data_IF_189759245048
#
_entry.id   IF_189759245048
#
_cell.length_a   1.000
_cell.length_b   1.000
_cell.length_c   1.000
_cell.angle_alpha   90.00
_cell.angle_beta   90.00
_cell.angle_gamma   90.00
#
_symmetry.space_group_name_H-M   'P 1'
#
loop_
_entity.id
_entity.type
_entity.pdbx_description
1 polymer ?
#
# COMPACT_ATOMS: atom_id res chain seq x y z
N UNK A 1 -33.92 51.93 2.67
CA UNK A 1 -34.35 51.46 1.42
C UNK A 1 -32.96 51.38 0.76
N UNK A 2 -32.80 50.23 -0.13
CA UNK A 2 -33.02 48.67 0.05
C UNK A 2 -32.11 47.71 -0.17
N UNK A 3 -32.04 47.12 0.95
CA UNK A 3 -31.44 45.57 1.08
C UNK A 3 -31.81 44.93 -0.42
N UNK A 4 -30.86 43.76 -0.99
CA UNK A 4 -31.08 42.58 -1.09
C UNK A 4 -29.72 41.78 -1.74
N UNK A 5 -29.48 40.89 -1.30
CA UNK A 5 -28.60 39.61 -1.41
C UNK A 5 -28.52 39.54 -2.91
N UNK A 6 -26.83 38.65 -2.99
CA UNK A 6 -26.85 37.37 -3.95
C UNK A 6 -25.70 36.20 -3.24
N UNK A 7 -26.40 35.33 -2.54
CA UNK A 7 -25.88 34.56 -1.90
C UNK A 7 -26.38 33.83 -3.10
N UNK A 8 -25.00 32.66 -3.50
CA UNK A 8 -24.98 31.62 -4.15
C UNK A 8 -23.90 30.76 -3.67
N UNK A 9 -24.44 29.48 -3.28
CA UNK A 9 -23.88 27.93 -2.88
C UNK A 9 -22.44 28.12 -2.67
N UNK A 10 -22.37 28.31 -1.32
CA UNK A 10 -22.86 26.93 -0.31
C UNK A 10 -23.69 25.59 -0.83
N UNK A 11 -23.12 24.68 -1.54
CA UNK A 11 -23.16 23.79 -1.34
C UNK A 11 -22.53 22.41 -2.01
N UNK A 12 -21.79 21.77 -1.08
CA UNK A 12 -20.95 20.83 -1.05
C UNK A 12 -20.85 20.09 0.39
N UNK A 13 -21.68 20.33 1.10
CA UNK A 13 -21.28 19.67 2.35
C UNK A 13 -22.37 18.49 1.89
N UNK A 14 -22.43 17.46 1.16
CA UNK A 14 -23.17 16.31 0.88
C UNK A 14 -22.61 15.54 2.36
N UNK A 15 -23.66 15.58 3.41
CA UNK A 15 -24.39 14.40 3.88
C UNK A 15 -23.55 13.01 3.49
N UNK A 16 -22.07 13.22 4.55
CA UNK A 16 -21.71 11.74 5.17
C UNK A 16 -21.51 11.33 6.20
N UNK A 17 -23.21 11.14 6.63
CA UNK A 17 -23.16 10.16 7.79
C UNK A 17 -23.36 8.92 6.88
N UNK A 18 -21.97 8.53 6.79
CA UNK A 18 -21.90 7.04 6.67
C UNK A 18 -22.13 6.01 7.44
N UNK A 19 -23.01 5.71 7.76
CA UNK A 19 -23.20 4.84 9.20
C UNK A 19 -21.97 4.09 9.62
N UNK A 20 -21.07 4.46 10.19
CA UNK A 20 -19.75 3.69 10.93
C UNK A 20 -19.70 3.95 12.23
N UNK A 21 -21.36 3.63 12.82
CA UNK A 21 -21.49 4.02 14.24
C UNK A 21 -20.19 2.87 15.19
N UNK A 22 -19.69 3.66 16.07
CA UNK A 22 -19.56 3.03 16.92
C UNK A 22 -19.30 1.41 16.94
N UNK A 23 -19.06 0.54 16.57
CA UNK A 23 -18.30 -0.88 16.70
C UNK A 23 -17.17 -1.15 17.41
N UNK A 24 -16.45 -0.89 18.55
CA UNK A 24 -15.88 -1.46 18.95
C UNK A 24 -15.04 -2.49 18.60
N UNK A 25 -14.96 -3.08 18.13
CA UNK A 25 -14.31 -3.91 17.45
C UNK A 25 -13.71 -4.56 15.82
N UNK A 26 -12.47 -3.52 15.38
CA UNK A 26 -11.74 -3.61 14.12
C UNK A 26 -10.89 -4.60 14.01
N UNK A 27 -10.74 -5.72 13.12
CA UNK A 27 -10.09 -6.95 12.44
C UNK A 27 -11.22 -7.84 12.87
N UNK A 28 -11.36 -8.43 11.53
CA UNK A 28 -11.16 -8.17 10.02
C UNK A 28 -11.82 -7.04 9.26
N UNK A 29 -10.46 -6.04 9.00
CA UNK A 29 -11.22 -4.98 7.61
C UNK A 29 -9.64 -4.90 6.60
N UNK A 30 -10.42 -4.52 5.36
CA UNK A 30 -9.81 -3.88 4.58
C UNK A 30 -10.25 -2.57 3.89
N UNK A 31 -9.60 -1.62 3.48
CA UNK A 31 -9.96 -0.26 3.04
C UNK A 31 -9.09 0.50 2.09
N UNK A 32 -9.42 1.51 1.22
CA UNK A 32 -8.45 2.24 0.62
C UNK A 32 -9.07 3.37 0.80
N UNK A 33 -7.86 4.38 0.33
CA UNK A 33 -8.28 6.04 0.50
C UNK A 33 -7.40 6.21 -0.60
N UNK A 34 -8.07 7.24 -1.45
CA UNK A 34 -7.56 7.82 -2.84
C UNK A 34 -7.50 9.37 -2.38
N UNK A 35 -6.55 10.05 -2.86
CA UNK A 35 -6.61 12.00 -2.92
C UNK A 35 -5.58 12.01 -3.93
N UNK A 36 -6.34 13.34 -4.76
CA UNK A 36 -5.69 14.44 -5.34
C UNK A 36 -5.21 15.01 -4.52
N UNK A 37 -3.58 15.80 -4.08
CA UNK A 37 -3.09 16.96 -3.55
C UNK A 37 -3.54 18.08 -3.75
N UNK A 38 -3.68 19.38 -2.97
CA UNK A 38 -3.78 20.25 -2.95
C UNK A 38 -2.21 21.14 -2.81
N UNK A 39 -1.47 21.85 -3.18
CA UNK A 39 -0.36 22.79 -2.92
C UNK A 39 -0.92 23.41 -1.66
N UNK A 40 -0.26 23.26 -0.60
CA UNK A 40 -0.39 23.97 1.37
C UNK A 40 -0.02 25.41 0.49
N UNK A 41 0.46 26.07 -0.52
CA UNK A 41 0.45 27.48 -0.15
C UNK A 41 -1.18 28.46 -0.34
N UNK A 42 -1.82 28.78 0.68
CA UNK A 42 -2.91 29.45 0.54
C UNK A 42 -2.63 31.07 0.58
N UNK A 43 -0.99 31.77 -0.16
CA UNK A 43 -0.98 32.56 -0.15
C UNK A 43 0.12 32.80 -1.62
N UNK A 44 0.01 31.75 -2.68
CA UNK A 44 0.36 31.94 -3.50
C UNK A 44 -0.54 32.21 -4.88
N UNK A 45 -1.09 33.43 -5.36
CA UNK A 45 -2.10 33.92 -6.26
C UNK A 45 -1.91 33.18 -7.58
N UNK A 46 -1.10 32.63 -7.97
CA UNK A 46 -0.49 32.10 -9.00
C UNK A 46 -1.10 30.47 -9.27
N UNK A 47 -1.50 30.00 -8.24
CA UNK A 47 -1.92 28.77 -7.77
C UNK A 47 -3.32 28.06 -8.19
N UNK A 48 -3.83 27.36 -9.30
CA UNK A 48 -5.21 26.80 -9.97
C UNK A 48 -5.27 25.87 -8.56
N UNK A 49 -6.34 26.53 -7.86
CA UNK A 49 -6.82 25.98 -7.17
C UNK A 49 -7.52 24.51 -7.95
N UNK A 50 -7.11 23.43 -8.17
CA UNK A 50 -7.95 22.01 -8.29
C UNK A 50 -8.90 21.55 -7.24
N UNK A 51 -9.91 21.10 -7.55
CA UNK A 51 -10.81 20.69 -6.49
C UNK A 51 -10.44 19.23 -5.85
N UNK A 52 -9.59 19.33 -4.69
CA UNK A 52 -9.39 18.12 -3.99
C UNK A 52 -10.97 17.09 -3.62
N UNK A 53 -10.40 15.62 -4.17
CA UNK A 53 -11.26 14.80 -4.30
C UNK A 53 -10.61 13.45 -3.36
N UNK A 54 -11.73 12.89 -2.98
CA UNK A 54 -11.21 11.81 -1.62
C UNK A 54 -12.62 10.67 -1.82
N UNK A 55 -11.85 9.81 -1.95
CA UNK A 55 -12.53 8.35 -1.80
C UNK A 55 -12.04 7.59 -0.74
N UNK A 56 -13.39 7.15 0.17
CA UNK A 56 -12.73 5.86 1.14
C UNK A 56 -14.00 4.78 0.51
N UNK A 57 -13.32 3.31 0.62
CA UNK A 57 -13.78 2.10 0.60
C UNK A 57 -13.32 1.38 1.25
N UNK A 58 -13.84 0.12 1.55
CA UNK A 58 -13.83 -1.07 2.33
C UNK A 58 -13.02 -1.97 1.13
N UNK A 59 -13.18 -1.83 -0.36
CA UNK A 59 -12.48 -2.83 -0.95
C UNK A 59 -11.70 -2.04 -2.32
N UNK A 60 -12.00 -1.27 -2.70
CA UNK A 60 -11.90 -0.43 -3.97
C UNK A 60 -12.14 1.07 -4.05
N UNK A 61 -11.55 2.19 -4.45
CA UNK A 61 -11.48 3.57 -4.74
C UNK A 61 -11.09 3.98 -5.57
N UNK A 62 -11.20 5.39 -6.10
CA UNK A 62 -11.06 5.59 -7.34
C UNK A 62 -11.17 7.30 -7.67
N UNK A 63 -10.10 7.84 -7.70
CA UNK A 63 -10.55 9.53 -8.07
C UNK A 63 -9.62 9.48 -9.18
N UNK A 64 -9.97 10.75 -9.78
CA UNK A 64 -9.38 11.50 -11.64
C UNK A 64 -10.34 11.93 -12.23
N UNK A 65 -11.11 13.36 -11.46
CA UNK A 65 -11.96 13.91 -12.03
C UNK A 65 -11.04 15.49 -12.53
N UNK A 66 -9.70 15.31 -12.07
CA UNK A 66 -8.82 16.27 -12.19
C UNK A 66 -7.85 15.85 -13.17
N UNK A 67 -7.76 16.89 -14.86
CA UNK A 67 -6.92 16.54 -15.47
C UNK A 67 -5.51 16.38 -15.04
N UNK A 68 -5.06 15.15 -15.79
CA UNK A 68 -3.19 14.92 -15.57
C UNK A 68 -3.42 14.53 -13.97
N UNK A 69 -4.18 14.07 -12.88
CA UNK A 69 -4.18 13.15 -12.36
C UNK A 69 -4.81 11.62 -11.77
N UNK A 70 -4.83 11.27 -11.27
CA UNK A 70 -5.50 9.87 -11.06
C UNK A 70 -4.69 9.18 -9.89
N UNK A 71 -5.65 8.47 -9.29
CA UNK A 71 -5.04 7.32 -7.90
C UNK A 71 -6.92 6.14 -8.00
N UNK A 72 -6.25 5.06 -7.77
CA UNK A 72 -7.08 4.30 -7.24
C UNK A 72 -6.50 2.95 -6.48
N UNK A 73 -6.96 2.56 -5.40
CA UNK A 73 -6.84 1.37 -4.81
C UNK A 73 -7.26 0.24 -4.47
N UNK A 74 -6.95 -0.68 -3.90
CA UNK A 74 -7.56 -2.19 -3.97
C UNK A 74 -7.38 -2.67 -2.57
N UNK A 75 -8.08 -3.41 -1.35
CA UNK A 75 -7.90 -4.19 -0.73
C UNK A 75 -8.19 -5.22 -0.76
N UNK A 76 -7.43 -5.97 0.40
CA UNK A 76 -8.16 -7.86 -0.14
C UNK A 76 -7.35 -8.21 1.66
N UNK A 77 -7.99 -9.13 1.95
CA UNK A 77 -7.28 -10.29 3.06
C UNK A 77 -6.10 -10.58 2.56
N UNK A 78 -4.54 -10.04 2.63
CA UNK A 78 -3.46 -10.56 2.87
C UNK A 78 -2.95 -10.29 1.03
N UNK A 79 -3.68 -9.28 1.13
CA UNK A 79 -3.58 -8.33 -0.44
C UNK A 79 -3.82 -6.68 -0.47
N UNK A 80 -2.60 -5.92 -0.67
CA UNK A 80 -2.90 -4.54 -0.86
C UNK A 80 -2.74 -4.06 -2.46
N UNK A 81 -3.16 -2.90 -2.85
CA UNK A 81 -3.03 -1.95 -4.23
C UNK A 81 -3.36 -0.93 -4.33
N UNK A 82 -2.02 -0.32 -4.77
CA UNK A 82 -2.18 1.49 -4.74
C UNK A 82 -1.67 1.70 -6.12
N UNK A 83 -2.24 2.80 -7.22
CA UNK A 83 -1.92 3.09 -8.21
C UNK A 83 -1.90 4.55 -8.02
N UNK A 84 -0.78 5.50 -8.39
CA UNK A 84 -1.28 7.26 -8.33
C UNK A 84 -0.28 7.15 -9.99
N UNK A 85 -1.15 8.60 -10.55
CA UNK A 85 -0.14 8.92 -11.69
C UNK A 85 -0.34 10.32 -11.81
N UNK A 86 0.60 11.10 -12.32
CA UNK A 86 0.23 12.70 -12.06
C UNK A 86 1.02 13.23 -13.71
N UNK A 87 0.81 13.61 -14.67
CA UNK A 87 0.86 14.39 -15.74
C UNK A 87 0.73 15.41 -15.93
N UNK A 88 1.43 16.48 -16.74
CA UNK A 88 1.26 17.73 -17.00
C UNK A 88 1.19 18.56 -15.71
N UNK A 89 2.09 18.04 -14.46
CA UNK A 89 1.49 18.27 -12.63
C UNK A 89 2.70 19.15 -12.81
N UNK A 90 2.95 20.66 -11.58
CA UNK A 90 3.84 20.32 -10.87
C UNK A 90 4.38 19.91 -9.85
N UNK A 91 5.42 19.97 -9.40
CA UNK A 91 6.43 19.14 -8.42
C UNK A 91 5.57 18.94 -6.86
N UNK A 92 4.55 20.20 -6.74
CA UNK A 92 3.51 20.05 -5.21
C UNK A 92 2.18 19.83 -5.72
N UNK A 93 1.87 19.60 -6.98
CA UNK A 93 0.45 19.05 -7.60
C UNK A 93 0.88 17.42 -7.42
N UNK A 94 -0.26 16.21 -6.56
CA UNK A 94 -0.16 14.83 -6.62
C UNK A 94 -1.46 14.39 -6.80
N UNK A 95 -1.00 12.61 -6.77
CA UNK A 95 -2.03 11.91 -6.40
C UNK A 95 -1.79 10.87 -5.41
N UNK A 96 -2.65 10.35 -4.52
CA UNK A 96 -2.14 9.36 -3.69
C UNK A 96 -3.15 8.37 -3.20
N UNK A 97 -2.57 7.31 -3.91
CA UNK A 97 -3.55 5.89 -2.98
C UNK A 97 -2.99 5.15 -1.92
N UNK A 98 -3.22 5.04 -0.89
CA UNK A 98 -3.37 4.14 0.45
C UNK A 98 -4.51 3.29 0.50
N UNK A 99 -3.97 1.97 1.04
CA UNK A 99 -4.45 0.73 1.47
C UNK A 99 -4.13 0.57 2.20
N UNK A 100 -5.05 -0.60 3.02
CA UNK A 100 -4.62 -1.43 3.95
C UNK A 100 -5.57 -2.64 4.56
N UNK A 101 -5.38 -3.85 4.88
CA UNK A 101 -5.92 -4.68 5.55
C UNK A 101 -5.70 -5.02 6.80
N UNK A 102 -6.70 -5.74 7.81
CA UNK A 102 -5.83 -6.58 8.97
C UNK A 102 -6.66 -7.68 9.06
N UNK A 103 -5.72 -8.81 9.46
CA UNK A 103 -6.83 -9.49 10.31
C UNK A 103 -5.87 -10.43 11.53
N UNK A 104 -7.14 -11.24 12.37
CA UNK A 104 -6.86 -11.93 13.60
C UNK A 104 -6.09 -13.18 13.08
N UNK A 105 -5.17 -13.92 14.28
CA UNK A 105 -4.73 -15.05 14.09
C UNK A 105 -4.46 -15.51 15.16
N UNK A 106 -5.22 -17.00 15.16
CA UNK A 106 -5.05 -17.78 16.18
C UNK A 106 -4.17 -19.33 16.03
N UNK A 107 -3.11 -19.33 16.28
CA UNK A 107 -2.86 -20.99 15.51
C UNK A 107 -2.81 -21.78 16.92
N UNK A 108 -3.29 -23.21 16.12
CA UNK A 108 -3.80 -24.19 17.32
C UNK A 108 -3.68 -25.23 16.86
N UNK A 109 -3.48 -26.22 17.92
CA UNK A 109 -2.66 -27.42 17.59
C UNK A 109 -1.20 -27.85 18.17
N UNK A 110 -0.80 -26.89 18.63
CA UNK A 110 0.82 -27.00 19.41
C UNK A 110 0.74 -26.42 20.87
N UNK A 111 1.82 -26.78 21.78
CA UNK A 111 1.68 -25.48 23.32
C UNK A 111 2.67 -24.82 23.03
N UNK A 112 2.68 -24.27 24.21
CA UNK A 112 4.22 -22.72 23.96
C UNK A 112 4.57 -22.08 22.99
N UNK A 113 5.21 -21.43 22.41
CA UNK A 113 5.23 -20.30 21.54
C UNK A 113 6.19 -20.74 20.44
N UNK A 114 5.69 -20.01 19.23
CA UNK A 114 5.89 -20.58 18.22
C UNK A 114 6.25 -19.46 16.88
N UNK A 115 7.37 -19.67 16.15
CA UNK A 115 7.91 -18.61 15.40
C UNK A 115 7.13 -18.93 13.99
N UNK A 116 6.01 -17.72 13.48
CA UNK A 116 5.48 -17.74 12.06
C UNK A 116 6.62 -17.11 11.29
N UNK A 117 6.65 -18.08 10.36
CA UNK A 117 7.47 -16.99 9.37
C UNK A 117 6.40 -16.67 7.77
N UNK A 118 6.99 -15.07 7.65
CA UNK A 118 6.06 -14.13 6.90
C UNK A 118 6.44 -13.69 5.75
N UNK A 119 5.87 -14.13 4.58
CA UNK A 119 6.52 -12.97 3.35
C UNK A 119 5.76 -12.22 2.74
N UNK A 120 6.24 -10.44 2.11
CA UNK A 120 4.80 -9.80 1.52
C UNK A 120 6.12 -9.97 -0.09
N UNK A 121 5.20 -10.28 -0.87
CA UNK A 121 5.77 -9.87 -2.30
C UNK A 121 5.08 -8.68 -2.92
N UNK A 122 5.88 -7.74 -2.84
CA UNK A 122 5.34 -5.91 -3.54
C UNK A 122 6.01 -5.67 -4.84
N UNK A 123 5.56 -5.72 -5.64
CA UNK A 123 5.83 -5.97 -7.14
C UNK A 123 4.90 -4.01 -7.58
N UNK A 124 5.68 -3.93 -8.70
CA UNK A 124 5.51 -2.56 -8.98
C UNK A 124 6.31 -1.80 -10.08
N UNK A 125 6.17 -1.01 -10.09
CA UNK A 125 7.21 0.26 -10.94
C UNK A 125 6.88 1.76 -10.40
N UNK A 126 7.93 2.54 -10.75
CA UNK A 126 8.28 4.04 -10.07
C UNK A 126 8.40 4.38 -11.03
N UNK A 127 8.36 5.60 -11.60
CA UNK A 127 8.85 6.35 -12.58
C UNK A 127 8.69 7.88 -12.95
N UNK A 128 9.35 8.32 -12.93
CA UNK A 128 8.90 10.09 -12.52
C UNK A 128 9.77 10.75 -12.02
N UNK A 129 9.59 12.11 -11.80
CA UNK A 129 9.75 12.66 -10.48
C UNK A 129 8.48 12.86 -9.40
N UNK A 130 9.11 12.89 -8.24
CA UNK A 130 8.00 12.86 -6.88
C UNK A 130 6.99 11.28 -7.20
N UNK A 131 7.19 10.16 -7.78
CA UNK A 131 6.82 8.85 -7.46
C UNK A 131 7.54 8.44 -6.09
N UNK A 132 7.08 7.80 -4.96
CA UNK A 132 7.15 7.24 -4.04
C UNK A 132 6.48 5.65 -3.72
N UNK A 133 6.88 5.28 -2.96
CA UNK A 133 5.98 4.22 -2.46
C UNK A 133 6.39 4.04 -0.53
N UNK A 134 5.49 2.85 0.06
CA UNK A 134 5.81 2.84 1.31
C UNK A 134 4.92 1.58 1.43
N UNK A 135 5.73 0.49 1.97
CA UNK A 135 5.22 -0.45 2.72
C UNK A 135 5.26 -1.33 4.02
N UNK A 136 4.61 -1.09 5.11
CA UNK A 136 4.48 -1.72 6.51
C UNK A 136 3.73 -2.67 6.57
N UNK A 137 4.29 -3.82 7.53
CA UNK A 137 3.42 -4.73 7.83
C UNK A 137 3.75 -4.46 9.77
N UNK A 138 2.27 -4.55 10.13
CA UNK A 138 2.41 -4.39 11.67
C UNK A 138 2.18 -5.57 12.62
N UNK A 139 2.21 -5.92 13.68
CA UNK A 139 2.15 -6.98 14.17
C UNK A 139 1.36 -6.16 15.53
N UNK A 140 0.20 -7.26 16.26
CA UNK A 140 -0.38 -6.45 18.23
C UNK A 140 -0.95 -7.19 18.84
N UNK A 141 -0.82 -7.27 19.60
CA UNK A 141 -1.09 -8.26 20.62
C UNK A 141 -2.87 -7.85 20.98
N UNK A 142 -3.48 -6.90 20.57
CA UNK A 142 -4.54 -5.72 20.61
C UNK A 142 -5.13 -5.51 19.55
N UNK A 143 -6.74 -5.75 19.03
CA UNK A 143 -7.02 -5.79 17.54
C UNK A 143 -6.78 -4.39 17.27
N UNK A 144 -6.61 -4.15 16.16
CA UNK A 144 -6.11 -3.22 15.27
C UNK A 144 -7.27 -2.30 14.82
N UNK A 145 -6.84 -1.20 14.98
CA UNK A 145 -8.60 -0.28 14.46
C UNK A 145 -8.22 0.73 13.20
N UNK A 146 -8.91 1.23 12.66
CA UNK A 146 -9.04 2.18 11.48
C UNK A 146 -8.90 3.62 12.02
N UNK A 147 -8.34 3.59 13.54
CA UNK A 147 -8.60 4.94 13.92
C UNK A 147 -9.66 5.68 13.87
N UNK A 148 -9.77 6.96 14.69
CA UNK A 148 -11.10 7.73 14.38
C UNK A 148 -11.40 8.79 12.99
N UNK A 149 -11.66 8.50 12.19
CA UNK A 149 -11.72 9.18 10.83
C UNK A 149 -11.46 10.65 10.95
N UNK A 150 -10.69 11.38 10.08
CA UNK A 150 -10.54 12.24 9.16
C UNK A 150 -9.43 13.42 9.08
N UNK A 151 -8.02 12.85 9.47
CA UNK A 151 -7.36 13.69 9.38
C UNK A 151 -5.86 13.15 9.36
N UNK A 152 -5.74 11.57 9.26
CA UNK A 152 -4.37 11.43 9.69
C UNK A 152 -3.93 9.61 9.30
N UNK A 153 -4.29 9.49 7.74
CA UNK A 153 -4.22 8.38 7.13
C UNK A 153 -5.52 6.93 7.90
N UNK A 154 -4.98 5.98 7.46
CA UNK A 154 -6.14 5.29 7.44
C UNK A 154 -6.17 3.58 8.28
N UNK A 155 -4.89 4.07 9.56
CA UNK A 155 -4.75 3.49 10.40
C UNK A 155 -4.52 3.94 12.17
N UNK A 156 -4.77 5.27 11.68
CA UNK A 156 -5.19 6.42 13.07
C UNK A 156 -3.52 6.45 13.39
N UNK A 157 -2.73 6.82 12.29
CA UNK A 157 -1.77 7.34 12.30
C UNK A 157 -1.59 8.97 11.96
N UNK A 158 -2.01 9.80 13.43
CA UNK A 158 -2.31 11.07 13.74
C UNK A 158 -0.32 11.01 13.95
N UNK A 159 0.10 11.87 13.43
CA UNK A 159 1.31 12.37 13.03
C UNK A 159 1.18 13.21 14.18
N UNK A 160 0.16 13.61 14.96
CA UNK A 160 0.03 13.98 16.15
C UNK A 160 -0.76 13.64 17.09
N UNK A 161 0.46 12.93 18.03
CA UNK A 161 0.50 11.99 19.25
C UNK A 161 -0.72 12.76 20.61
N UNK A 162 -1.73 13.03 20.27
CA UNK A 162 -2.60 13.62 21.62
C UNK A 162 -4.08 13.12 21.80
N UNK A 163 -4.31 12.02 20.93
CA UNK A 163 -5.61 11.38 21.30
C UNK A 163 -5.13 9.50 21.59
N UNK A 164 -5.10 9.61 23.28
CA UNK A 164 -5.24 8.72 24.10
C UNK A 164 -5.93 7.39 23.56
N UNK A 165 -7.35 7.26 22.80
CA UNK A 165 -7.97 6.41 22.69
C UNK A 165 -8.17 5.49 21.22
N UNK A 166 -7.76 6.05 20.26
CA UNK A 166 -7.15 5.13 19.42
C UNK A 166 -5.94 5.49 18.33
N UNK A 167 -5.17 4.69 19.50
CA UNK A 167 -3.70 4.52 18.39
C UNK A 167 -3.77 3.11 17.57
N UNK A 168 -3.36 3.97 16.35
CA UNK A 168 -2.98 2.92 15.58
C UNK A 168 -1.95 1.81 16.07
N UNK A 169 -1.33 0.90 15.02
CA UNK A 169 -0.42 0.11 15.39
C UNK A 169 0.97 0.92 15.70
N UNK A 170 1.33 0.98 16.79
CA UNK A 170 2.62 1.69 17.26
C UNK A 170 3.57 1.38 16.14
N UNK A 171 4.93 2.41 15.83
CA UNK A 171 5.77 2.18 15.10
C UNK A 171 7.08 0.83 15.87
N UNK A 172 6.66 0.39 17.02
CA UNK A 172 7.63 -0.60 17.73
C UNK A 172 6.66 -1.93 17.43
N UNK A 173 5.54 -2.30 16.74
CA UNK A 173 4.78 -3.17 16.26
C UNK A 173 5.03 -3.57 14.65
N UNK A 174 5.71 -3.05 13.92
CA UNK A 174 6.61 -2.80 12.47
C UNK A 174 7.58 -4.00 12.57
N UNK A 175 7.13 -4.93 11.75
CA UNK A 175 8.30 -6.59 11.45
C UNK A 175 8.65 -6.00 9.95
N UNK A 176 8.08 -5.29 9.09
CA UNK A 176 8.35 -4.98 7.85
C UNK A 176 8.28 -3.75 7.48
N UNK A 177 9.16 -2.95 7.30
CA UNK A 177 8.76 -1.46 6.40
C UNK A 177 9.65 -1.64 5.71
N UNK A 178 9.74 -1.10 4.16
CA UNK A 178 9.84 -1.16 2.78
C UNK A 178 9.70 0.53 2.29
N UNK A 179 10.54 0.99 1.34
CA UNK A 179 10.20 2.23 1.19
C UNK A 179 10.71 2.21 -0.56
N UNK A 180 10.27 2.85 -1.38
CA UNK A 180 10.33 2.91 -2.56
C UNK A 180 10.01 4.63 -3.37
N UNK A 181 11.96 4.54 -4.20
CA UNK A 181 11.93 5.87 -4.26
C UNK A 181 12.14 5.97 -5.72
N UNK A 182 11.45 6.67 -6.89
CA UNK A 182 12.09 6.95 -7.88
C UNK A 182 13.43 7.25 -8.25
N UNK A 183 13.84 7.04 -8.91
CA UNK A 183 15.65 6.99 -9.56
C UNK A 183 15.71 8.73 -9.32
N UNK A 184 14.61 9.30 -10.34
CA UNK A 184 14.78 10.58 -10.05
C UNK A 184 14.78 11.28 -9.11
N UNK A 185 14.02 11.36 -7.47
CA UNK A 185 13.97 11.75 -6.71
C UNK A 185 15.40 10.96 -5.70
N UNK A 186 15.75 9.96 -5.96
CA UNK A 186 17.13 9.88 -5.42
C UNK A 186 18.24 10.31 -5.65
N UNK A 187 18.20 11.14 -6.85
CA UNK A 187 19.40 12.00 -7.10
C UNK A 187 19.10 13.44 -6.38
N UNK A 188 18.19 13.57 -5.70
CA UNK A 188 17.98 15.04 -5.33
C UNK A 188 18.01 14.55 -3.84
N UNK A 189 18.26 14.03 -3.35
CA UNK A 189 17.96 13.11 -1.99
C UNK A 189 19.61 14.09 -1.55
N UNK A 190 19.26 14.74 -0.09
CA UNK A 190 20.74 14.65 0.94
C UNK A 190 21.12 13.73 1.49
N UNK A 191 22.29 13.69 1.92
CA UNK A 191 23.26 12.57 2.38
C UNK A 191 22.89 11.77 3.67
N UNK A 192 21.93 12.54 4.51
CA UNK A 192 21.10 12.14 5.55
C UNK A 192 19.84 11.16 5.15
N UNK A 193 19.57 11.72 3.76
CA UNK A 193 17.87 11.18 3.55
C UNK A 193 18.11 9.93 2.99
N UNK A 194 19.57 9.77 2.29
CA UNK A 194 19.69 8.50 1.76
C UNK A 194 20.29 7.88 2.88
N UNK A 195 20.75 7.89 4.22
CA UNK A 195 21.09 7.47 5.41
C UNK A 195 20.25 6.93 5.34
N UNK A 196 19.17 7.50 5.86
CA UNK A 196 17.74 6.87 6.47
C UNK A 196 17.04 6.15 5.47
N UNK A 197 17.02 6.39 3.96
CA UNK A 197 16.77 6.01 3.28
C UNK A 197 16.95 4.06 3.17
N UNK A 198 18.50 3.79 3.58
CA UNK A 198 19.44 2.86 3.59
C UNK A 198 19.28 2.06 4.71
N UNK A 199 18.74 2.45 5.61
CA UNK A 199 18.10 1.71 7.33
C UNK A 199 16.77 0.90 7.30
N UNK A 200 16.18 0.96 5.98
CA UNK A 200 15.63 -0.14 5.59
C UNK A 200 15.20 -0.69 4.31
N UNK A 201 14.68 -1.45 3.91
CA UNK A 201 14.53 -2.75 2.63
C UNK A 201 14.12 -1.72 1.53
N UNK A 202 14.42 -1.45 0.38
CA UNK A 202 14.21 -0.79 -0.51
C UNK A 202 13.38 -1.30 -1.67
N UNK A 203 11.84 -0.71 -1.96
CA UNK A 203 11.51 -1.62 -3.14
C UNK A 203 12.00 -0.90 -4.21
N UNK A 204 12.30 -1.91 -4.93
CA UNK A 204 12.94 -1.29 -6.64
C UNK A 204 11.53 -1.48 -7.24
N UNK A 205 11.55 -0.92 -8.63
CA UNK A 205 10.80 -1.15 -9.75
C UNK A 205 10.75 -2.82 -10.13
N UNK A 206 9.77 -3.22 -10.26
CA UNK A 206 10.43 -4.79 -10.37
C UNK A 206 9.53 -5.62 -9.38
N UNK A 207 9.75 -7.12 -8.97
CA UNK A 207 9.58 -7.66 -7.80
C UNK A 207 10.65 -8.00 -6.51
N UNK A 208 9.95 -7.25 -5.57
CA UNK A 208 10.37 -7.30 -4.09
C UNK A 208 9.91 -8.17 -3.60
N UNK A 209 10.57 -9.19 -2.31
CA UNK A 209 10.19 -9.96 -1.61
C UNK A 209 10.89 -9.82 0.23
N UNK A 210 10.04 -9.49 0.79
CA UNK A 210 10.44 -9.19 2.37
C UNK A 210 9.56 -10.06 2.98
N UNK A 211 10.91 -10.68 3.65
CA UNK A 211 10.36 -12.34 5.07
C UNK A 211 10.89 -11.57 6.70
N UNK A 212 10.02 -12.01 7.40
CA UNK A 212 10.13 -11.67 8.54
C UNK A 212 9.44 -13.38 9.34
N UNK A 213 10.13 -13.02 11.01
CA UNK A 213 9.78 -14.26 12.00
C UNK A 213 8.81 -13.18 12.69
N UNK A 214 7.88 -13.80 12.85
CA UNK A 214 6.36 -13.14 14.04
C UNK A 214 6.22 -14.40 15.00
N UNK A 215 6.96 -13.67 16.41
CA UNK A 215 6.83 -14.95 18.04
C UNK A 215 5.51 -14.94 17.95
N UNK A 216 4.75 -15.81 18.28
CA UNK A 216 3.60 -16.18 18.92
C UNK A 216 3.17 -17.08 19.93
N UNK A 217 2.37 -17.09 20.36
CA UNK A 217 1.65 -18.18 21.72
C UNK A 217 0.71 -19.10 21.04
N UNK A 218 0.95 -20.72 20.73
CA UNK A 218 -0.52 -21.47 20.66
C UNK A 218 -1.64 -21.28 21.27
N UNK A 219 -2.70 -21.23 20.89
CA UNK A 219 -3.90 -20.68 21.28
C UNK A 219 -4.13 -19.16 21.68
N UNK A 220 -3.45 -18.26 21.70
CA UNK A 220 -3.71 -17.04 21.69
C UNK A 220 -3.41 -16.49 20.44
N UNK A 221 -4.33 -15.43 20.50
CA UNK A 221 -4.77 -14.48 19.43
C UNK A 221 -4.01 -13.13 19.35
N UNK A 222 -3.33 -12.92 17.72
CA UNK A 222 -2.81 -11.96 17.52
C UNK A 222 -3.31 -11.43 16.47
N UNK A 223 -3.00 -10.21 16.28
CA UNK A 223 -3.82 -9.09 14.69
C UNK A 223 -2.08 -9.08 13.94
N UNK A 224 -2.43 -9.12 12.32
CA UNK A 224 -1.69 -8.59 11.66
C UNK A 224 -2.55 -7.44 10.57
N UNK A 225 -1.77 -6.14 10.06
CA UNK A 225 -2.34 -5.47 9.49
C UNK A 225 -0.97 -5.11 8.65
N UNK A 226 -1.45 -4.45 7.27
CA UNK A 226 -0.68 -4.36 6.01
C UNK A 226 -1.16 -2.70 5.64
N UNK A 227 -0.15 -2.20 5.16
CA UNK A 227 -0.12 -0.80 4.66
C UNK A 227 0.90 -0.20 3.57
N UNK A 228 -0.27 -0.61 2.51
CA UNK A 228 0.59 0.43 1.32
C UNK A 228 0.46 1.35 0.34
N UNK A 229 1.23 2.43 0.15
CA UNK A 229 1.31 3.81 0.05
C UNK A 229 1.37 3.38 -1.59
N UNK A 230 1.27 4.60 -2.74
CA UNK A 230 1.71 5.05 -3.66
C UNK A 230 1.32 6.01 -4.00
N UNK A 231 2.56 7.44 -4.28
CA UNK A 231 2.29 8.82 -4.00
C UNK A 231 2.88 8.78 -5.31
N UNK A 232 2.77 10.38 -6.01
CA UNK A 232 3.35 11.08 -7.05
C UNK A 232 3.07 12.31 -6.74
N UNK A 233 4.34 12.93 -6.98
CA UNK A 233 4.52 14.62 -7.18
C UNK A 233 5.04 14.67 -7.88
N UNK A 234 4.30 15.62 -8.65
CA UNK A 234 4.93 16.06 -10.41
C UNK A 234 4.79 15.24 -11.36
N UNK A 235 5.02 15.74 -12.38
CA UNK A 235 5.18 14.14 -13.44
C UNK A 235 5.65 13.02 -13.37
N UNK A 236 4.97 11.76 -12.95
CA UNK A 236 5.30 10.53 -12.80
C UNK A 236 4.42 9.25 -12.38
N UNK A 237 4.54 8.38 -12.31
CA UNK A 237 3.69 6.76 -11.90
C UNK A 237 3.90 6.37 -11.04
N UNK A 238 3.10 5.82 -9.83
CA UNK A 238 3.92 4.59 -8.56
C UNK A 238 2.25 3.29 -9.67
N UNK A 239 2.97 2.49 -9.70
CA UNK A 239 1.93 1.44 -10.01
C UNK A 239 2.20 0.27 -9.26
N UNK A 240 1.53 -0.03 -8.41
CA UNK A 240 1.57 -1.22 -7.30
C UNK A 240 0.18 -1.66 -6.69
N UNK A 241 -0.76 -1.78 -8.14
CA UNK A 241 -1.69 -2.34 -7.97
C UNK A 241 -1.76 -3.49 -7.82
N UNK A 242 -1.39 -4.63 -8.19
CA UNK A 242 -1.56 -5.70 -7.89
C UNK A 242 -0.34 -6.66 -7.05
N UNK A 243 -0.15 -5.91 -6.03
CA UNK A 243 1.26 -5.88 -5.30
C UNK A 243 0.64 -6.80 -4.11
N UNK A 244 1.78 -6.65 -3.11
CA UNK A 244 1.56 -6.56 -1.26
C UNK A 244 0.98 -8.16 -1.22
N UNK A 245 1.50 -9.41 -1.66
CA UNK A 245 0.77 -10.34 -1.52
C UNK A 245 1.67 -10.95 -0.22
N UNK A 246 0.50 -11.15 1.01
CA UNK A 246 0.99 -11.55 2.25
C UNK A 246 1.00 -13.21 2.14
N UNK A 247 1.96 -14.08 2.60
CA UNK A 247 1.66 -15.41 2.69
C UNK A 247 2.33 -15.52 4.56
N UNK A 248 2.20 -17.01 5.06
CA UNK A 248 2.78 -17.39 6.69
C UNK A 248 2.56 -18.75 6.29
N UNK A 249 3.61 -18.91 7.24
CA UNK A 249 3.59 -20.75 7.50
C UNK A 249 3.96 -20.84 8.92
N UNK A 250 3.13 -21.88 9.49
CA UNK A 250 3.84 -21.79 10.84
C UNK A 250 5.13 -22.71 11.00
N UNK A 251 5.75 -22.98 12.03
CA UNK A 251 7.18 -24.11 11.95
C UNK A 251 6.83 -25.37 11.51
N UNK A 252 5.96 -26.10 11.09
CA UNK A 252 5.30 -27.31 10.82
C UNK A 252 5.32 -27.41 9.25
N UNK A 253 5.25 -26.21 8.61
CA UNK A 253 5.25 -25.94 6.97
C UNK A 253 3.77 -25.68 6.71
N UNK A 254 2.58 -25.56 7.73
CA UNK A 254 1.27 -25.41 7.44
C UNK A 254 0.73 -23.95 7.44
N UNK A 255 -0.32 -23.99 6.18
CA UNK A 255 -0.67 -22.43 6.01
C UNK A 255 -1.41 -22.00 7.10
N UNK A 256 -1.41 -20.74 7.06
CA UNK A 256 -2.63 -20.21 8.74
C UNK A 256 -3.75 -19.54 7.91
N UNK A 257 -4.77 -19.89 8.65
CA UNK A 257 -6.33 -19.01 8.39
C UNK A 257 -6.25 -17.93 9.15
N UNK A 258 -6.76 -16.84 9.01
CA UNK A 258 -7.69 -15.45 9.72
C UNK A 258 -8.72 -15.63 10.37
N UNK A 259 -9.04 -14.51 10.71
CA UNK A 259 -10.44 -14.84 11.30
C UNK A 259 -11.66 -14.42 10.36
N UNK A 260 -10.77 -13.83 9.05
CA UNK A 260 -11.80 -13.49 7.73
C UNK A 260 -12.36 -14.42 7.23
N UNK A 261 -11.49 -15.78 7.23
CA UNK A 261 -11.24 -17.10 6.98
C UNK A 261 -10.70 -17.12 5.64
N UNK A 262 -9.56 -16.50 5.40
CA UNK A 262 -8.45 -16.14 4.16
C UNK A 262 -7.53 -17.17 4.65
N UNK A 263 -7.15 -18.14 3.73
CA UNK A 263 -6.04 -18.84 4.15
C UNK A 263 -4.51 -17.92 3.54
N UNK A 264 -3.53 -17.94 4.09
CA UNK A 264 -2.19 -17.08 4.30
C UNK A 264 -1.55 -17.92 3.86
N UNK A 265 -1.37 -19.12 2.28
CA UNK A 265 -0.53 -19.52 1.66
C UNK A 265 0.61 -18.58 1.16
N UNK A 266 1.75 -18.87 1.25
CA UNK A 266 2.99 -18.34 1.32
C UNK A 266 2.89 -18.93 -0.36
N UNK A 267 2.97 -18.36 -1.46
CA UNK A 267 2.98 -18.43 -2.82
C UNK A 267 4.62 -19.28 -2.84
N UNK A 268 4.37 -20.40 -3.31
CA UNK A 268 5.65 -21.15 -3.86
C UNK A 268 6.25 -20.01 -4.51
N UNK A 269 7.57 -19.69 -3.88
CA UNK A 269 8.20 -18.35 -5.47
C UNK A 269 8.74 -20.06 -5.46
N UNK A 270 8.02 -20.18 -6.58
CA UNK A 270 8.11 -21.66 -8.20
C UNK A 270 9.80 -20.41 -8.11
N UNK A 271 11.31 -21.01 -8.23
CA UNK A 271 12.11 -20.14 -8.57
C UNK A 271 11.95 -20.30 -10.39
N UNK A 272 11.31 -19.31 -11.03
CA UNK A 272 11.02 -19.32 -12.43
C UNK A 272 12.14 -20.03 -13.06
N UNK A 273 12.38 -21.32 -13.76
CA UNK A 273 13.16 -22.22 -14.57
C UNK A 273 13.72 -21.08 -14.97
N UNK A 274 15.22 -20.91 -14.84
CA UNK A 274 15.71 -18.96 -15.02
C UNK A 274 15.27 -19.53 -16.42
N UNK A 275 15.08 -17.67 -17.04
CA UNK A 275 14.38 -17.19 -18.57
C UNK A 275 15.47 -18.11 -19.41
N UNK A 276 16.70 -18.55 -19.10
CA UNK A 276 17.34 -19.47 -19.48
C UNK A 276 17.45 -20.63 -19.91
N UNK A 277 16.39 -21.44 -19.64
CA UNK A 277 16.12 -22.94 -19.98
C UNK A 277 15.06 -22.39 -21.05
N UNK A 278 13.83 -21.84 -21.02
CA UNK A 278 13.36 -21.04 -21.97
C UNK A 278 13.73 -20.79 -23.13
N UNK A 279 14.70 -19.62 -22.58
CA UNK A 279 15.75 -18.45 -24.00
C UNK A 279 16.37 -19.86 -24.88
N UNK A 280 17.17 -21.14 -24.09
CA UNK A 280 18.05 -21.89 -24.18
C UNK A 280 17.15 -23.18 -25.41
N UNK A 281 15.91 -23.28 -24.97
CA UNK A 281 15.18 -24.41 -25.62
C UNK A 281 15.07 -23.23 -26.82
N UNK A 282 14.41 -22.10 -27.03
CA UNK A 282 13.69 -20.75 -28.06
C UNK A 282 15.09 -21.12 -29.21
N UNK A 283 16.46 -20.71 -28.45
CA UNK A 283 17.88 -20.57 -29.34
C UNK A 283 18.15 -22.21 -30.26
N UNK A 284 17.69 -22.76 -29.62
CA UNK A 284 17.89 -24.46 -30.15
C UNK A 284 17.25 -24.96 -30.89
N UNK A 285 15.49 -24.45 -30.70
CA UNK A 285 14.51 -24.90 -31.73
C UNK A 285 14.81 -23.87 -32.76
N UNK A 286 15.01 -22.75 -32.56
CA UNK A 286 15.42 -21.87 -33.94
C UNK A 286 16.98 -22.63 -34.84
N UNK A 287 17.92 -22.48 -34.43
CA UNK A 287 19.08 -23.24 -35.10
C UNK A 287 18.72 -24.81 -35.50
N UNK A 288 17.32 -25.76 -35.25
CA UNK A 288 16.98 -26.62 -35.51
C UNK A 288 16.23 -26.67 -36.80
N UNK A 289 15.31 -25.49 -36.92
CA UNK A 289 14.46 -24.84 -37.88
C UNK A 289 15.06 -24.36 -39.09
N UNK A 290 16.42 -23.72 -39.21
CA UNK A 290 17.29 -23.78 -39.92
C UNK A 290 17.57 -24.47 -40.86
N UNK A 291 18.22 -25.59 -40.57
CA UNK A 291 18.96 -26.69 -41.34
C UNK A 291 17.72 -27.44 -42.05
N UNK A 292 16.79 -27.36 -42.20
CA UNK A 292 16.40 -28.19 -42.75
C UNK A 292 15.81 -27.06 -44.45
N UNK A 293 16.13 -26.29 -44.32
CA UNK A 293 15.83 -25.16 -45.59
C UNK A 293 17.35 -25.17 -46.57
N UNK A 294 18.25 -25.61 -46.13
CA UNK A 294 20.04 -25.98 -46.71
C UNK A 294 19.96 -27.49 -47.53
N UNK A 295 18.79 -28.40 -47.13
CA UNK A 295 18.43 -29.65 -48.13
C UNK A 295 17.65 -29.64 -49.31
N UNK A 296 17.71 -28.90 -49.79
CA UNK A 296 16.92 -28.87 -51.27
C UNK A 296 18.14 -28.20 -52.58
#
# INVERSE_FOLDING_TARGET
>A
MKHTKSLIAVSLLLNFNLAIAQADVWTPFTVVEVTTDESLSPFDPSIVILPYERQVDSQFAQVGSNPGLFAKGRALFGETGSYAIATGQPSNVGAFAETSWSDAFTILGGTGNGILSVSVRVDGVLTGGGSVSSYRLFVSDTPITLGAEGLGGILGYDDNDNHLTNRGPDDSDIVIQAYGVSPDILAHLSQEELEILNQSPIIHSGSNLFTAEIPFTYGVTFYIASKLNAEVMGDGAADFFNSSHFGATTPDGLAVAGASGTVYQQAAVVPVPSAIWLFGSGVLGLMGFKRRNFVR
#
